data_IF_110795030491
#
_entry.id   IF_110795030491
#
_cell.length_a   1.000
_cell.length_b   1.000
_cell.length_c   1.000
_cell.angle_alpha   90.00
_cell.angle_beta   90.00
_cell.angle_gamma   90.00
#
_symmetry.space_group_name_H-M   'P 1'
#
loop_
_entity.id
_entity.type
_entity.pdbx_description
1 polymer ?
#
# COMPACT_ATOMS: atom_id res chain seq x y z
N UNK A 1 11.78 -55.57 -50.14
CA UNK A 1 11.93 -54.20 -50.41
C UNK A 1 10.40 -53.48 -49.20
N UNK A 2 10.48 -53.69 -48.18
CA UNK A 2 9.58 -52.78 -47.57
C UNK A 2 10.13 -51.10 -47.08
N UNK A 3 9.38 -50.50 -47.99
CA UNK A 3 9.68 -48.79 -47.25
C UNK A 3 8.95 -48.64 -45.82
N UNK A 4 10.43 -48.58 -45.38
CA UNK A 4 9.53 -47.53 -43.82
C UNK A 4 9.28 -45.96 -44.19
N UNK A 5 7.84 -45.73 -44.12
CA UNK A 5 7.42 -44.41 -43.65
C UNK A 5 7.54 -43.70 -42.16
N UNK A 6 8.78 -43.06 -42.02
CA UNK A 6 8.87 -41.83 -41.18
C UNK A 6 8.03 -41.17 -40.66
N UNK A 7 6.88 -40.89 -39.81
CA UNK A 7 5.55 -40.07 -39.52
C UNK A 7 6.33 -39.33 -38.85
N UNK A 8 7.04 -37.76 -39.03
CA UNK A 8 7.59 -37.21 -38.22
C UNK A 8 6.11 -35.83 -37.53
N UNK A 9 5.78 -36.24 -36.02
CA UNK A 9 4.60 -35.23 -35.46
C UNK A 9 5.75 -34.16 -35.25
N UNK A 10 5.37 -32.85 -35.98
CA UNK A 10 5.85 -31.66 -35.37
C UNK A 10 4.65 -30.75 -34.31
N UNK A 11 5.03 -31.52 -32.94
CA UNK A 11 4.46 -30.70 -31.88
C UNK A 11 4.89 -29.44 -32.15
N UNK A 12 3.83 -28.74 -32.89
CA UNK A 12 4.16 -27.37 -32.37
C UNK A 12 3.59 -26.66 -30.74
N UNK A 13 4.86 -26.64 -29.94
CA UNK A 13 4.65 -25.63 -28.49
C UNK A 13 3.93 -24.33 -29.00
N UNK A 14 3.16 -23.89 -28.64
CA UNK A 14 2.17 -22.55 -28.66
C UNK A 14 2.85 -22.21 -27.48
N UNK A 15 3.95 -21.72 -27.08
CA UNK A 15 4.30 -21.05 -26.23
C UNK A 15 3.90 -19.67 -26.20
N UNK A 16 2.44 -19.43 -25.47
CA UNK A 16 1.94 -18.36 -25.05
C UNK A 16 2.72 -17.79 -24.52
N UNK A 17 3.57 -16.95 -24.81
CA UNK A 17 4.44 -15.37 -24.00
C UNK A 17 3.29 -14.72 -23.71
N UNK A 18 3.04 -14.69 -22.37
CA UNK A 18 2.09 -13.87 -21.55
C UNK A 18 2.71 -12.33 -21.65
N UNK A 19 2.41 -11.67 -22.69
CA UNK A 19 2.48 -10.07 -22.91
C UNK A 19 3.08 -8.70 -21.84
N UNK A 20 4.07 -9.47 -21.34
CA UNK A 20 4.19 -8.49 -19.53
C UNK A 20 4.48 -7.22 -20.30
N UNK A 21 3.82 -6.07 -19.27
CA UNK A 21 3.77 -5.16 -19.67
C UNK A 21 5.00 -4.54 -18.55
N UNK A 22 5.76 -3.45 -18.59
CA UNK A 22 6.90 -3.36 -18.59
C UNK A 22 7.31 -1.55 -18.28
N UNK A 23 6.91 -1.02 -17.52
CA UNK A 23 7.83 0.50 -16.85
C UNK A 23 8.87 0.14 -15.84
N UNK A 24 10.03 1.53 -16.34
CA UNK A 24 11.40 1.72 -15.80
C UNK A 24 10.98 3.03 -15.07
N UNK A 25 11.77 3.32 -14.16
CA UNK A 25 12.44 4.54 -13.67
C UNK A 25 13.10 5.18 -14.44
N UNK A 26 13.11 6.90 -14.15
CA UNK A 26 13.66 7.50 -15.54
C UNK A 26 14.72 6.99 -15.62
N UNK A 27 15.67 6.41 -14.36
CA UNK A 27 17.06 6.49 -14.32
C UNK A 27 17.43 5.02 -14.77
N UNK A 28 16.00 4.27 -15.06
CA UNK A 28 16.30 2.69 -15.14
C UNK A 28 16.44 1.73 -14.24
N UNK A 29 17.10 2.17 -12.90
CA UNK A 29 17.14 1.54 -11.73
C UNK A 29 16.08 0.51 -11.30
N UNK A 30 14.90 0.92 -11.14
CA UNK A 30 14.18 0.62 -10.87
C UNK A 30 12.58 0.13 -11.47
N UNK A 31 12.28 -1.28 -11.98
CA UNK A 31 11.78 -1.90 -12.91
C UNK A 31 10.77 -2.49 -12.25
N UNK A 32 9.51 -2.36 -12.61
CA UNK A 32 7.89 -3.03 -12.75
C UNK A 32 7.68 -3.70 -13.87
N UNK A 33 7.42 -5.19 -13.72
CA UNK A 33 6.62 -5.91 -14.51
C UNK A 33 5.20 -6.13 -14.09
N UNK A 34 4.06 -5.94 -15.19
CA UNK A 34 2.98 -6.54 -15.23
C UNK A 34 2.21 -7.69 -15.75
N UNK A 35 1.97 -8.98 -15.58
CA UNK A 35 1.35 -9.61 -16.70
C UNK A 35 0.12 -10.41 -15.86
N UNK A 36 -0.71 -10.95 -17.05
CA UNK A 36 -1.89 -12.15 -16.90
C UNK A 36 -1.21 -13.17 -16.26
N UNK A 37 -1.00 -13.70 -15.57
CA UNK A 37 -1.32 -15.18 -15.41
C UNK A 37 -2.21 -15.93 -15.04
N UNK A 38 -2.36 -17.02 -16.15
CA UNK A 38 -3.69 -17.59 -16.02
C UNK A 38 -5.24 -16.46 -16.22
N UNK A 39 -5.04 -15.45 -16.61
CA UNK A 39 -5.87 -14.28 -16.49
C UNK A 39 -6.03 -14.04 -15.47
N UNK A 40 -5.05 -13.87 -14.22
CA UNK A 40 -4.63 -13.45 -12.78
C UNK A 40 -3.59 -12.28 -12.49
N UNK A 41 -4.05 -11.13 -12.43
CA UNK A 41 -3.20 -10.01 -12.93
C UNK A 41 -2.15 -10.27 -11.67
N UNK A 42 -0.80 -9.83 -11.89
CA UNK A 42 0.79 -10.44 -11.27
C UNK A 42 1.40 -8.99 -11.38
N UNK A 43 2.29 -8.99 -10.51
CA UNK A 43 3.48 -7.87 -10.83
C UNK A 43 4.63 -8.64 -10.56
N UNK A 44 5.75 -7.75 -10.37
CA UNK A 44 7.50 -8.27 -9.97
C UNK A 44 7.94 -6.91 -10.30
N UNK A 45 8.46 -6.66 -9.46
CA UNK A 45 9.58 -5.13 -8.49
C UNK A 45 11.22 -5.76 -9.12
N UNK A 46 12.29 -5.07 -9.68
CA UNK A 46 13.25 -5.48 -9.75
C UNK A 46 14.14 -4.15 -9.36
N UNK A 47 15.36 -4.29 -9.00
CA UNK A 47 15.90 -2.53 -8.41
C UNK A 47 17.42 -3.22 -9.20
N UNK A 48 18.02 -2.33 -10.20
CA UNK A 48 19.44 -3.11 -11.12
C UNK A 48 19.60 -3.96 -10.88
N UNK A 49 18.43 -4.96 -11.53
CA UNK A 49 18.37 -5.88 -12.27
C UNK A 49 17.94 -7.17 -11.38
N UNK A 50 18.46 -6.79 -10.12
CA UNK A 50 17.91 -7.43 -8.75
C UNK A 50 16.20 -8.11 -8.14
N UNK A 51 15.87 -8.85 -8.20
CA UNK A 51 14.41 -9.07 -7.70
C UNK A 51 14.01 -8.61 -6.42
N UNK A 52 13.26 -7.79 -6.04
CA UNK A 52 12.56 -6.90 -4.71
C UNK A 52 11.41 -7.45 -4.57
N UNK A 53 10.38 -7.87 -5.40
CA UNK A 53 8.99 -8.41 -5.71
C UNK A 53 9.03 -9.42 -6.30
N UNK A 54 8.59 -10.70 -5.74
CA UNK A 54 8.38 -12.05 -7.00
C UNK A 54 7.03 -11.43 -7.36
N UNK A 55 6.41 -12.45 -8.50
CA UNK A 55 5.28 -12.38 -8.59
C UNK A 55 4.41 -12.80 -7.87
N UNK A 56 3.85 -11.44 -7.60
CA UNK A 56 2.66 -10.84 -6.72
C UNK A 56 1.35 -10.17 -7.14
N UNK A 57 0.36 -11.45 -6.72
CA UNK A 57 -1.43 -11.05 -6.95
C UNK A 57 -2.14 -9.97 -6.69
N UNK A 58 -2.77 -9.33 -7.69
CA UNK A 58 -3.52 -8.05 -7.70
C UNK A 58 -5.24 -8.41 -7.54
N UNK A 59 -5.63 -7.66 -7.02
CA UNK A 59 -7.03 -8.24 -7.11
C UNK A 59 -8.43 -7.89 -5.84
N UNK A 60 -9.16 -8.10 -5.74
CA UNK A 60 -10.25 -7.88 -4.59
C UNK A 60 -11.50 -9.10 -4.57
N UNK A 61 -11.60 -9.45 -3.19
CA UNK A 61 -12.77 -10.58 -2.79
C UNK A 61 -13.73 -8.90 -2.60
N UNK A 62 -15.25 -9.13 -3.37
CA UNK A 62 -16.23 -8.73 -2.81
C UNK A 62 -17.19 -9.77 -2.18
N UNK A 63 -18.19 -8.66 -1.66
CA UNK A 63 -19.14 -8.83 -0.52
C UNK A 63 -19.97 -9.71 -1.29
N UNK A 64 -20.48 -9.43 -2.67
CA UNK A 64 -21.31 -9.60 -3.56
C UNK A 64 -21.46 -9.54 -5.15
N UNK A 65 -21.90 -10.95 -5.59
CA UNK A 65 -21.63 -10.67 -7.26
C UNK A 65 -20.26 -10.93 -8.14
N UNK A 66 -19.41 -11.92 -6.83
CA UNK A 66 -18.17 -12.22 -7.80
C UNK A 66 -17.49 -11.93 -7.58
N UNK A 67 -15.59 -12.26 -7.12
CA UNK A 67 -14.67 -11.32 -7.18
C UNK A 67 -14.14 -10.91 -8.36
N UNK A 68 -12.83 -9.66 -8.10
CA UNK A 68 -11.92 -9.37 -8.82
C UNK A 68 -10.89 -9.65 -8.91
N UNK A 69 -10.55 -11.06 -8.77
CA UNK A 69 -9.36 -12.26 -8.93
C UNK A 69 -8.34 -12.84 -9.68
N UNK A 70 -9.25 -13.18 -11.07
CA UNK A 70 -8.71 -13.77 -12.37
C UNK A 70 -10.24 -13.62 -13.23
N UNK A 71 -10.05 -14.21 -13.97
CA UNK A 71 -10.69 -14.00 -15.47
C UNK A 71 -10.46 -12.82 -16.42
N UNK A 72 -9.35 -12.46 -16.00
CA UNK A 72 -9.28 -10.79 -16.68
C UNK A 72 -8.58 -11.02 -17.80
N UNK A 73 -8.45 -10.37 -19.02
CA UNK A 73 -8.10 -9.75 -20.01
C UNK A 73 -7.45 -8.25 -20.63
N UNK A 74 -6.04 -8.35 -20.77
CA UNK A 74 -6.07 -6.93 -21.00
C UNK A 74 -6.16 -6.28 -22.27
N UNK A 75 -7.13 -4.77 -22.01
CA UNK A 75 -7.58 -4.91 -22.78
C UNK A 75 -7.49 -3.12 -23.33
N UNK A 76 -6.34 -2.96 -22.51
CA UNK A 76 -5.44 -1.42 -23.02
C UNK A 76 -4.37 -1.22 -22.18
N UNK A 77 -3.79 -0.36 -22.81
CA UNK A 77 -2.37 0.15 -21.91
C UNK A 77 -1.95 1.55 -22.39
N UNK A 78 -1.67 2.00 -21.24
CA UNK A 78 -0.86 3.59 -21.75
C UNK A 78 0.29 4.03 -20.95
N UNK A 79 1.13 4.23 -21.73
CA UNK A 79 2.63 5.13 -20.84
C UNK A 79 2.69 6.10 -21.03
N UNK A 80 3.13 6.95 -20.22
CA UNK A 80 3.45 8.52 -19.75
C UNK A 80 4.13 8.63 -19.00
N UNK A 81 4.76 9.50 -18.31
CA UNK A 81 5.88 10.12 -18.02
C UNK A 81 5.65 11.91 -17.30
N UNK A 82 6.01 11.92 -16.13
CA UNK A 82 6.07 13.60 -15.94
C UNK A 82 7.46 13.74 -15.03
N UNK A 83 7.95 15.17 -15.27
CA UNK A 83 8.97 15.94 -14.73
C UNK A 83 8.76 16.96 -14.28
N UNK A 84 8.59 17.27 -13.37
CA UNK A 84 7.81 18.32 -13.01
C UNK A 84 8.09 19.05 -11.61
N UNK A 85 8.22 19.93 -10.85
CA UNK A 85 8.04 20.74 -9.95
C UNK A 85 6.78 21.31 -8.86
N UNK A 86 7.17 21.14 -7.72
CA UNK A 86 5.86 21.86 -6.95
C UNK A 86 6.41 22.22 -5.54
N UNK A 87 5.20 23.39 -5.39
CA UNK A 87 6.09 23.67 -3.56
C UNK A 87 4.71 23.32 -2.34
N UNK A 88 5.32 22.33 -1.69
CA UNK A 88 4.15 22.46 -0.55
C UNK A 88 3.70 23.76 0.23
N UNK A 89 2.92 23.64 0.68
CA UNK A 89 2.47 24.71 1.12
C UNK A 89 3.30 24.70 2.88
N UNK A 90 3.73 23.35 3.59
CA UNK A 90 4.54 23.08 4.59
C UNK A 90 5.38 22.10 4.46
N UNK A 91 6.69 22.09 4.70
CA UNK A 91 7.17 20.63 4.74
C UNK A 91 8.92 21.27 5.09
N UNK A 92 9.99 20.02 4.66
CA UNK A 92 11.41 20.29 5.28
C UNK A 92 11.80 20.49 3.74
N UNK A 93 11.16 20.06 2.70
CA UNK A 93 11.92 20.49 1.57
C UNK A 93 10.84 21.98 0.83
N UNK A 94 11.28 23.06 0.47
CA UNK A 94 11.15 24.14 -0.75
C UNK A 94 10.49 23.91 -1.66
N UNK A 95 10.80 23.04 -2.14
CA UNK A 95 10.54 22.45 -3.56
C UNK A 95 11.06 21.12 -3.60
N UNK A 96 9.92 20.03 -4.60
CA UNK A 96 9.81 18.44 -4.54
C UNK A 96 9.56 18.45 -6.01
N UNK A 97 10.58 17.64 -6.55
CA UNK A 97 10.70 17.15 -7.86
C UNK A 97 9.90 15.93 -7.92
N UNK A 98 8.86 16.01 -9.01
CA UNK A 98 7.74 14.71 -9.33
C UNK A 98 8.27 14.55 -10.58
N UNK A 99 9.01 13.33 -10.56
CA UNK A 99 9.56 12.87 -11.92
C UNK A 99 9.38 11.37 -12.14
N UNK A 100 8.82 10.77 -13.04
CA UNK A 100 8.38 9.11 -13.05
C UNK A 100 7.80 8.86 -14.07
N UNK A 101 8.02 7.64 -14.75
CA UNK A 101 7.10 6.90 -15.54
C UNK A 101 5.95 6.06 -15.23
N UNK A 102 5.04 6.08 -15.99
CA UNK A 102 3.93 5.77 -15.75
C UNK A 102 3.76 4.43 -16.93
N UNK A 103 2.76 3.17 -16.17
CA UNK A 103 2.12 2.44 -16.76
C UNK A 103 0.25 2.05 -16.55
N UNK A 104 -0.32 2.66 -17.26
CA UNK A 104 -2.28 1.99 -16.86
C UNK A 104 -1.90 1.08 -17.70
N UNK A 105 -2.59 0.01 -17.16
CA UNK A 105 -3.06 -1.26 -17.71
C UNK A 105 -4.87 -1.38 -17.37
N UNK A 106 -5.33 -1.43 -18.39
CA UNK A 106 -6.84 -1.80 -18.25
C UNK A 106 -7.21 -3.09 -18.74
N UNK A 107 -7.95 -3.60 -17.46
CA UNK A 107 -8.71 -4.55 -17.41
C UNK A 107 -10.59 -4.86 -17.65
N UNK A 108 -10.26 -6.21 -18.13
CA UNK A 108 -12.04 -6.91 -17.97
C UNK A 108 -11.73 -8.24 -18.11
N UNK A 109 -12.76 -7.87 -17.35
CA UNK A 109 -13.77 -9.29 -16.58
C UNK A 109 -14.88 -10.06 -17.35
N UNK A 110 -14.34 -10.32 -18.64
CA UNK A 110 -15.47 -10.90 -19.78
C UNK A 110 -16.71 -11.41 -19.02
N UNK A 111 -16.81 -11.94 -18.30
CA UNK A 111 -17.85 -12.89 -17.71
C UNK A 111 -19.03 -12.04 -17.15
N UNK A 112 -18.66 -11.12 -16.66
CA UNK A 112 -19.02 -9.77 -15.92
C UNK A 112 -18.94 -8.77 -16.25
N UNK A 113 -18.50 -8.45 -17.52
CA UNK A 113 -18.12 -6.89 -17.74
C UNK A 113 -17.50 -6.10 -16.91
N UNK A 114 -17.07 -6.62 -16.27
CA UNK A 114 -16.31 -5.40 -14.98
C UNK A 114 -14.70 -5.15 -16.01
N UNK A 115 -14.59 -4.09 -15.25
CA UNK A 115 -13.79 -3.19 -15.45
C UNK A 115 -12.21 -3.14 -14.48
N UNK A 116 -11.14 -3.18 -14.36
CA UNK A 116 -10.27 -2.65 -13.33
C UNK A 116 -9.12 -2.01 -13.97
N UNK A 117 -8.91 -0.82 -13.53
CA UNK A 117 -7.52 -0.84 -13.96
C UNK A 117 -6.50 -0.51 -12.94
N UNK A 118 -5.38 -0.73 -13.45
CA UNK A 118 -3.78 -0.56 -12.47
C UNK A 118 -3.38 0.51 -12.64
N UNK A 119 -2.85 1.19 -12.28
CA UNK A 119 -1.54 2.59 -12.75
C UNK A 119 -0.69 2.42 -11.58
N UNK A 120 0.43 2.12 -12.20
CA UNK A 120 1.97 2.39 -11.60
C UNK A 120 2.80 3.16 -12.25
N UNK A 121 3.18 4.04 -10.81
CA UNK A 121 4.22 5.17 -11.10
C UNK A 121 5.88 4.53 -10.32
N UNK A 122 6.76 5.03 -11.61
CA UNK A 122 7.82 4.26 -11.32
C UNK A 122 8.96 5.40 -10.96
N UNK A 123 9.46 5.71 -9.92
CA UNK A 123 10.17 6.89 -9.07
C UNK A 123 12.24 6.12 -8.86
N UNK A 124 13.13 6.74 -9.12
CA UNK A 124 13.94 6.39 -9.14
C UNK A 124 14.18 5.83 -7.73
N UNK A 125 14.02 6.12 -6.63
CA UNK A 125 13.89 5.58 -5.11
C UNK A 125 12.21 5.04 -5.10
N UNK A 126 11.75 4.07 -5.93
CA UNK A 126 10.46 3.41 -5.58
C UNK A 126 9.48 3.34 -6.36
N UNK A 127 8.47 2.63 -6.01
CA UNK A 127 6.74 2.34 -7.20
C UNK A 127 6.02 2.46 -5.97
N UNK A 128 5.27 3.25 -6.60
CA UNK A 128 3.30 3.42 -6.44
C UNK A 128 2.81 2.87 -7.67
N UNK A 129 1.58 1.87 -6.85
CA UNK A 129 0.49 1.37 -8.08
C UNK A 129 -0.48 1.46 -6.80
N UNK A 130 -1.66 2.02 -7.45
CA UNK A 130 -3.36 1.67 -7.11
C UNK A 130 -3.85 1.39 -8.20
N UNK A 131 -5.42 0.82 -7.85
CA UNK A 131 -6.56 0.17 -8.65
C UNK A 131 -7.30 2.10 -9.03
N UNK A 132 -7.67 1.60 -9.86
CA UNK A 132 -8.47 2.31 -10.42
C UNK A 132 -10.06 1.67 -10.83
N UNK A 133 -11.46 2.07 -10.85
CA UNK A 133 -12.79 1.58 -10.79
C UNK A 133 -13.18 2.52 -11.82
N UNK A 134 -12.96 2.42 -13.44
CA UNK A 134 -13.70 3.53 -13.91
C UNK A 134 -15.24 3.52 -13.83
N UNK A 135 -15.89 4.25 -15.07
CA UNK A 135 -17.25 4.26 -14.63
C UNK A 135 -17.82 3.42 -15.88
N UNK A 136 -17.34 3.27 -16.73
CA UNK A 136 -17.26 1.64 -18.16
C UNK A 136 -17.18 0.19 -17.48
N UNK A 137 -18.18 -0.43 -18.17
CA UNK A 137 -18.93 -1.72 -17.44
C UNK A 137 -19.56 -1.60 -16.30
N UNK A 138 -19.69 -3.22 -16.16
CA UNK A 138 -20.60 -3.54 -14.94
C UNK A 138 -20.63 -2.88 -13.49
N UNK A 139 -19.41 -2.60 -13.07
CA UNK A 139 -19.39 -2.89 -11.90
C UNK A 139 -20.32 -1.45 -11.63
N UNK A 140 -20.86 -0.77 -10.58
CA UNK A 140 -21.38 0.43 -10.09
C UNK A 140 -21.03 0.33 -8.58
N UNK A 141 -22.28 0.29 -8.03
CA UNK A 141 -21.98 0.42 -6.55
C UNK A 141 -21.63 -1.25 -5.81
N UNK A 142 -20.48 -1.09 -4.92
CA UNK A 142 -19.97 -2.37 -4.31
C UNK A 142 -19.53 -2.10 -3.12
N UNK A 143 -18.96 -3.69 -2.71
CA UNK A 143 -18.25 -3.29 -1.09
C UNK A 143 -17.16 -4.61 -1.41
N UNK A 144 -16.31 -3.95 -0.66
CA UNK A 144 -14.70 -4.54 -0.67
C UNK A 144 -14.87 -5.31 0.66
N UNK A 145 -14.71 -7.36 0.40
CA UNK A 145 -14.54 -7.55 1.68
C UNK A 145 -13.27 -7.87 1.52
N UNK A 146 -12.19 -7.83 0.91
CA UNK A 146 -10.84 -7.91 0.71
C UNK A 146 -10.20 -7.35 -0.56
N UNK A 147 -8.75 -6.44 -0.08
CA UNK A 147 -7.99 -6.51 -1.03
C UNK A 147 -7.02 -7.50 -0.86
N UNK A 148 -6.75 -8.10 -2.44
CA UNK A 148 -5.55 -9.47 -2.05
C UNK A 148 -4.96 -8.66 -2.92
N UNK A 149 -3.78 -7.64 -2.66
CA UNK A 149 -2.40 -6.85 -2.62
C UNK A 149 -1.62 -8.23 -2.64
N UNK A 150 -0.79 -8.39 -2.68
CA UNK A 150 0.73 -9.33 -2.47
C UNK A 150 1.92 -8.36 -2.57
N UNK A 151 2.52 -8.85 -1.83
CA UNK A 151 3.97 -8.49 -1.92
C UNK A 151 4.77 -9.46 -1.46
N UNK A 152 5.44 -10.31 -2.40
CA UNK A 152 6.26 -11.46 -2.44
C UNK A 152 7.94 -11.22 -1.96
N UNK A 153 7.85 -11.54 -0.89
CA UNK A 153 9.40 -10.94 -1.05
C UNK A 153 10.45 -11.94 -1.12
N UNK A 154 11.39 -11.73 -1.68
CA UNK A 154 12.94 -12.69 -1.97
C UNK A 154 13.11 -13.34 -1.20
N UNK A 155 13.14 -13.13 0.07
CA UNK A 155 13.63 -13.90 1.25
C UNK A 155 12.83 -13.49 2.56
N UNK A 156 13.84 -14.27 3.73
CA UNK A 156 13.94 -13.71 5.28
C UNK A 156 14.45 -12.59 5.23
N UNK A 157 14.16 -11.13 4.83
CA UNK A 157 14.27 -10.06 5.47
C UNK A 157 14.69 -10.12 7.23
N UNK A 158 15.28 -8.92 7.34
CA UNK A 158 15.16 -8.47 8.66
C UNK A 158 14.20 -7.23 8.45
N UNK A 159 13.22 -7.14 9.40
CA UNK A 159 12.08 -6.32 9.33
C UNK A 159 12.27 -5.39 10.71
N UNK A 160 12.08 -4.16 10.71
CA UNK A 160 11.63 -3.22 12.01
C UNK A 160 10.15 -2.97 11.37
N UNK A 161 9.08 -3.64 12.96
CA UNK A 161 7.82 -4.09 12.91
C UNK A 161 7.02 -3.36 14.42
N UNK A 162 5.85 -3.01 14.17
CA UNK A 162 5.11 -3.40 15.22
C UNK A 162 3.60 -4.11 15.03
N UNK A 163 3.03 -4.62 15.68
CA UNK A 163 2.32 -5.42 15.67
C UNK A 163 0.99 -5.08 14.77
N UNK A 164 0.32 -5.69 13.51
CA UNK A 164 -0.64 -5.02 13.03
C UNK A 164 -2.06 -5.12 14.05
N UNK A 165 -2.65 -3.63 14.27
CA UNK A 165 -3.65 -3.11 15.27
C UNK A 165 -4.27 -2.55 14.58
N UNK A 166 -5.95 -2.17 14.81
CA UNK A 166 -7.02 -1.08 14.37
C UNK A 166 -6.74 -0.07 14.96
N UNK A 167 -6.73 0.27 16.28
CA UNK A 167 -6.98 1.19 16.98
C UNK A 167 -5.38 1.93 17.77
N UNK A 168 -4.56 1.21 17.46
CA UNK A 168 -3.16 1.89 17.79
C UNK A 168 -2.18 1.85 17.04
N UNK A 169 -1.44 2.79 16.98
CA UNK A 169 0.25 2.60 16.54
C UNK A 169 1.45 2.69 16.93
N UNK A 170 1.07 2.72 18.44
CA UNK A 170 2.02 3.05 19.35
C UNK A 170 2.96 2.27 20.03
N UNK A 171 2.87 1.01 19.02
CA UNK A 171 3.84 0.00 20.34
C UNK A 171 5.52 0.13 19.74
N UNK A 172 5.72 -0.53 20.65
CA UNK A 172 7.59 -0.55 20.45
C UNK A 172 8.12 -1.01 19.12
N UNK A 173 8.90 -0.86 18.31
CA UNK A 173 9.48 -1.48 17.20
C UNK A 173 9.90 -2.63 17.76
N UNK A 174 9.98 -3.89 17.02
CA UNK A 174 10.61 -4.89 17.06
C UNK A 174 11.21 -4.87 16.05
N UNK A 175 12.44 -5.79 15.79
CA UNK A 175 13.77 -5.63 14.94
C UNK A 175 13.54 -7.48 14.82
N UNK A 176 13.16 -8.01 14.08
CA UNK A 176 13.50 -9.69 13.56
C UNK A 176 13.89 -10.03 12.25
N UNK A 177 13.55 -11.11 12.13
CA UNK A 177 13.88 -12.05 10.68
C UNK A 177 12.15 -12.03 10.35
N UNK A 178 11.56 -12.14 9.10
CA UNK A 178 9.80 -12.58 8.74
C UNK A 178 9.81 -13.22 9.43
N UNK A 179 10.51 -14.46 9.39
CA UNK A 179 10.12 -15.94 10.05
C UNK A 179 10.18 -16.01 11.31
N UNK A 180 10.48 -15.00 12.19
CA UNK A 180 10.14 -14.60 13.68
C UNK A 180 9.30 -13.99 14.15
N UNK A 181 8.61 -12.81 13.21
CA UNK A 181 7.54 -12.55 13.58
C UNK A 181 6.05 -13.23 14.29
N UNK A 182 5.61 -13.91 13.70
CA UNK A 182 4.59 -14.99 14.54
C UNK A 182 5.13 -15.05 16.13
N UNK A 183 6.30 -15.61 16.47
CA UNK A 183 7.33 -15.87 17.37
C UNK A 183 7.46 -14.99 18.13
N UNK A 184 7.45 -14.03 18.28
CA UNK A 184 7.77 -12.63 18.86
C UNK A 184 6.86 -11.53 19.28
N UNK A 185 5.24 -12.01 18.02
CA UNK A 185 4.61 -11.24 18.19
C UNK A 185 3.53 -10.72 19.90
N UNK A 186 3.39 -12.05 20.54
CA UNK A 186 3.26 -12.24 21.92
C UNK A 186 4.18 -10.74 22.65
N UNK A 187 5.37 -11.03 22.10
CA UNK A 187 6.33 -10.23 23.77
C UNK A 187 5.93 -8.74 22.90
N UNK A 188 5.68 -8.73 21.35
CA UNK A 188 6.09 -7.17 20.51
C UNK A 188 4.69 -6.35 21.04
N UNK A 189 3.11 -7.05 21.69
CA UNK A 189 2.34 -6.31 22.50
C UNK A 189 2.25 -6.03 23.60
N UNK A 190 2.84 -4.95 23.46
CA UNK A 190 3.51 -4.03 24.87
C UNK A 190 1.90 -3.13 25.19
N UNK A 191 2.01 -2.69 26.44
CA UNK A 191 0.79 -1.92 27.14
C UNK A 191 0.21 -0.46 26.70
N UNK A 192 -1.12 -0.66 26.23
CA UNK A 192 -1.26 0.57 25.17
C UNK A 192 -2.87 0.94 26.01
N UNK A 193 -3.66 2.04 26.08
CA UNK A 193 -4.66 2.13 25.96
C UNK A 193 -5.85 1.08 25.13
N UNK A 194 -5.60 0.85 23.91
CA UNK A 194 -6.60 0.45 22.90
C UNK A 194 -5.85 -0.88 22.17
N UNK A 195 -6.02 -2.11 22.38
CA UNK A 195 -5.02 -2.92 21.64
C UNK A 195 -6.06 -4.55 20.94
N UNK A 196 -6.42 -3.92 19.62
CA UNK A 196 -7.07 -4.85 18.88
C UNK A 196 -6.00 -5.32 17.87
N UNK A 197 -5.33 -5.99 17.86
CA UNK A 197 -4.38 -6.86 16.99
C UNK A 197 -4.75 -7.92 16.30
N UNK A 198 -5.21 -7.83 15.38
CA UNK A 198 -5.94 -8.68 14.11
C UNK A 198 -5.40 -10.16 13.96
N UNK A 199 -4.12 -10.36 14.00
CA UNK A 199 -3.21 -11.53 13.23
C UNK A 199 -2.05 -11.45 14.05
N UNK A 200 -1.86 -13.35 14.48
CA UNK A 200 -0.36 -13.68 14.74
C UNK A 200 1.21 -13.04 13.84
N UNK A 201 0.68 -12.79 12.50
CA UNK A 201 1.95 -11.96 11.78
C UNK A 201 1.20 -10.69 10.78
N UNK A 202 0.63 -9.74 11.14
CA UNK A 202 -0.18 -8.92 11.19
C UNK A 202 1.01 -7.88 11.62
N UNK A 203 0.97 -6.98 10.56
CA UNK A 203 2.15 -5.72 11.18
C UNK A 203 1.64 -4.93 10.40
N UNK A 204 1.90 -3.30 10.89
CA UNK A 204 1.45 -1.87 10.82
C UNK A 204 2.51 -2.07 9.18
N UNK A 205 2.04 -0.82 8.76
CA UNK A 205 3.02 0.49 7.22
C UNK A 205 3.00 1.32 8.61
N UNK A 206 3.78 1.94 8.01
CA UNK A 206 4.94 1.77 7.18
C UNK A 206 6.13 0.47 7.77
N UNK A 207 6.37 -0.59 6.77
CA UNK A 207 7.12 -1.83 7.18
C UNK A 207 8.50 -1.53 6.70
N UNK A 208 9.47 -1.43 7.24
CA UNK A 208 10.78 -1.30 7.21
C UNK A 208 11.16 -2.10 6.59
N UNK A 209 12.52 -2.83 5.66
CA UNK A 209 13.21 -4.30 6.01
C UNK A 209 14.37 -3.97 5.15
N UNK A 210 15.14 -4.94 5.69
CA UNK A 210 16.67 -4.71 4.59
C UNK A 210 17.10 -6.53 4.06
N UNK A 211 17.32 -6.71 2.92
CA UNK A 211 17.66 -7.86 2.39
C UNK A 211 18.85 -8.13 2.80
N UNK A 212 19.01 -9.28 2.60
CA UNK A 212 20.54 -10.24 2.54
C UNK A 212 21.71 -9.09 1.76
N UNK A 213 21.39 -9.01 1.01
CA UNK A 213 22.46 -8.08 -0.02
C UNK A 213 22.48 -6.04 -0.01
N UNK A 214 21.74 -6.13 1.61
CA UNK A 214 21.58 -4.70 1.51
C UNK A 214 20.86 -3.76 0.88
N UNK A 215 19.88 -4.45 0.50
CA UNK A 215 18.86 -3.43 0.12
C UNK A 215 17.74 -2.86 1.41
N UNK A 216 17.21 -1.57 1.16
CA UNK A 216 16.29 -1.20 2.20
C UNK A 216 14.92 -0.78 1.40
N UNK A 217 13.67 -1.76 2.34
CA UNK A 217 12.42 -1.85 1.36
C UNK A 217 11.43 -1.05 2.43
N UNK A 218 10.56 -0.11 1.84
CA UNK A 218 9.92 0.09 2.82
C UNK A 218 8.83 0.19 1.95
N UNK A 219 7.36 -0.61 2.93
CA UNK A 219 6.00 -0.88 2.17
C UNK A 219 4.85 0.03 3.20
N UNK A 220 4.57 0.98 2.20
CA UNK A 220 3.46 2.01 2.77
C UNK A 220 2.18 2.11 2.00
N UNK A 221 1.60 2.98 2.30
CA UNK A 221 0.18 3.95 1.29
C UNK A 221 0.41 5.33 1.11
N UNK A 222 -0.08 6.16 0.16
CA UNK A 222 -0.26 6.70 -0.40
C UNK A 222 -1.64 7.34 -0.72
N UNK A 223 -2.13 9.04 -0.38
CA UNK A 223 -3.25 9.67 -1.15
C UNK A 223 -4.64 8.60 -0.09
N UNK A 224 -4.43 8.38 1.26
CA UNK A 224 -5.72 7.13 1.88
C UNK A 224 -6.56 8.73 2.17
N UNK A 225 -7.51 8.79 1.10
CA UNK A 225 -8.88 8.87 0.59
C UNK A 225 -9.99 8.53 1.04
N UNK A 226 -11.31 8.05 1.53
CA UNK A 226 -12.13 7.69 1.32
C UNK A 226 -11.97 6.54 1.15
N UNK A 227 -11.28 5.85 1.96
CA UNK A 227 -10.88 3.97 2.09
C UNK A 227 -10.04 3.68 3.71
N UNK A 228 -10.07 2.77 3.71
CA UNK A 228 -9.70 2.03 4.93
C UNK A 228 -7.89 1.90 5.08
N UNK A 229 -7.41 2.19 6.02
CA UNK A 229 -5.84 2.36 6.23
C UNK A 229 -5.56 0.49 6.05
N UNK A 230 -4.68 0.59 5.26
CA UNK A 230 -3.42 -0.93 5.18
C UNK A 230 -2.75 -1.20 6.07
N UNK A 231 -2.90 -2.65 6.38
CA UNK A 231 -2.10 -3.21 7.41
C UNK A 231 -1.56 -4.16 6.24
N UNK A 232 -0.53 -5.14 6.90
CA UNK A 232 -0.22 -6.19 6.27
C UNK A 232 -0.06 -7.70 7.00
N UNK A 233 -0.58 -8.72 6.41
CA UNK A 233 -0.69 -10.43 7.03
C UNK A 233 0.49 -10.99 5.90
N UNK A 234 1.52 -11.03 7.05
CA UNK A 234 2.28 -12.55 6.39
C UNK A 234 2.05 -13.72 6.70
N UNK A 235 2.02 -14.42 5.51
CA UNK A 235 2.10 -15.51 5.10
C UNK A 235 3.92 -15.96 5.49
N UNK A 236 4.19 -16.05 6.94
CA UNK A 236 5.44 -16.56 7.69
C UNK A 236 6.41 -17.68 6.63
N UNK A 237 5.31 -18.65 6.00
CA UNK A 237 5.93 -19.84 5.16
C UNK A 237 6.70 -19.16 3.76
N UNK A 238 5.83 -18.28 3.03
CA UNK A 238 6.19 -18.52 1.88
C UNK A 238 7.11 -16.84 1.48
N UNK A 239 7.08 -16.23 2.48
CA UNK A 239 7.33 -14.88 3.03
C UNK A 239 6.71 -13.86 1.93
N UNK A 240 5.39 -13.96 1.69
CA UNK A 240 4.05 -12.80 1.59
C UNK A 240 3.28 -12.37 2.12
N UNK A 241 4.23 -10.95 2.10
CA UNK A 241 2.75 -10.30 2.53
C UNK A 241 1.08 -9.94 2.19
N UNK A 242 0.05 -9.75 2.51
CA UNK A 242 -1.33 -9.80 1.74
C UNK A 242 -1.54 -8.39 2.27
N UNK A 243 -2.17 -7.48 2.08
CA UNK A 243 -2.83 -6.08 1.96
C UNK A 243 -4.14 -6.62 3.01
N UNK A 244 -4.22 -5.99 4.57
CA UNK A 244 -5.29 -6.03 4.96
C UNK A 244 -5.45 -4.94 5.81
N UNK A 245 -6.82 -4.77 5.04
CA UNK A 245 -7.71 -3.67 5.22
C UNK A 245 -8.38 -3.73 6.60
N UNK A 246 -8.42 -2.17 7.49
CA UNK A 246 -9.28 -2.15 8.59
C UNK A 246 -10.96 -2.23 8.20
N UNK A 247 -11.17 -2.95 8.92
CA UNK A 247 -12.95 -3.60 8.11
C UNK A 247 -14.20 -2.15 9.40
N UNK A 248 -14.97 -2.46 9.17
CA UNK A 248 -15.84 -1.72 9.71
C UNK A 248 -16.28 -2.76 10.44
N UNK A 249 -17.90 -2.23 11.54
CA UNK A 249 -18.28 -3.02 12.79
C UNK A 249 -18.82 -4.51 12.14
N UNK A 250 -19.14 -4.20 10.50
CA UNK A 250 -19.75 -5.62 9.65
C UNK A 250 -18.98 -6.13 9.43
N UNK A 251 -17.45 -6.11 9.03
CA UNK A 251 -16.53 -6.65 8.33
C UNK A 251 -15.99 -6.09 7.38
N UNK A 252 -16.96 -4.93 6.48
CA UNK A 252 -17.10 -4.86 5.34
C UNK A 252 -15.84 -4.11 5.40
N UNK A 253 -15.15 -3.91 4.31
CA UNK A 253 -13.94 -3.14 4.39
C UNK A 253 -14.31 -1.77 3.73
N UNK A 254 -14.91 -1.29 2.31
CA UNK A 254 -15.27 -0.63 1.88
C UNK A 254 -16.39 -0.61 1.09
N UNK A 255 -16.84 0.66 0.84
CA UNK A 255 -18.73 0.96 0.19
C UNK A 255 -18.03 2.04 -0.86
N UNK A 256 -17.69 1.13 -1.72
CA UNK A 256 -17.54 2.21 -3.16
C UNK A 256 -18.36 2.31 -4.40
N UNK A 257 -18.48 2.97 -5.47
CA UNK A 257 -18.61 3.02 -6.20
C UNK A 257 -18.50 4.08 -7.10
N UNK A 258 -18.50 3.80 -8.73
CA UNK A 258 -17.77 3.57 -9.97
C UNK A 258 -18.12 5.21 -10.39
N UNK A 259 -16.73 6.22 -10.89
CA UNK A 259 -15.45 5.85 -10.84
C UNK A 259 -14.76 5.96 -9.64
N UNK A 260 -13.85 5.05 -8.95
CA UNK A 260 -13.34 5.33 -7.65
C UNK A 260 -12.11 5.19 -7.99
N UNK A 261 -11.02 5.74 -7.20
CA UNK A 261 -9.45 5.42 -7.28
C UNK A 261 -8.80 5.15 -5.86
N UNK A 262 -8.00 3.88 -5.27
CA UNK A 262 -8.16 3.05 -4.19
C UNK A 262 -6.56 4.71 -3.73
N UNK A 263 -6.33 4.22 -2.68
CA UNK A 263 -4.96 4.66 -2.07
C UNK A 263 -3.86 3.96 -2.93
N UNK A 264 -2.68 4.65 -3.17
CA UNK A 264 -1.44 3.89 -3.71
C UNK A 264 -1.15 3.02 -2.65
N UNK A 265 -0.54 2.22 -3.59
CA UNK A 265 0.61 0.91 -2.59
C UNK A 265 1.73 1.20 -3.09
N UNK A 266 2.28 1.44 -1.86
CA UNK A 266 4.14 2.30 -1.99
C UNK A 266 5.23 1.18 -1.82
N UNK A 267 6.39 1.13 -2.28
CA UNK A 267 7.38 0.91 -1.65
C UNK A 267 8.44 1.67 -2.21
N UNK A 268 9.02 1.83 -1.11
CA UNK A 268 10.75 2.75 -1.40
C UNK A 268 11.89 1.92 -1.27
N UNK A 269 12.56 2.00 -2.39
CA UNK A 269 13.68 1.20 -2.70
C UNK A 269 14.90 1.29 -3.19
N UNK A 270 15.71 1.42 -2.21
CA UNK A 270 17.20 2.32 -1.98
C UNK A 270 18.04 0.93 -1.50
N UNK A 271 19.66 1.28 -1.86
CA UNK A 271 20.47 0.85 -1.18
C UNK A 271 21.22 1.57 -0.09
N UNK A 272 20.70 2.81 0.37
CA UNK A 272 20.65 3.96 1.58
C UNK A 272 20.05 4.09 2.52
N UNK A 273 19.88 3.62 3.64
CA UNK A 273 18.61 3.27 4.56
C UNK A 273 18.38 5.06 4.45
N UNK A 274 19.21 6.11 4.69
CA UNK A 274 19.14 7.66 4.73
C UNK A 274 18.18 8.13 3.40
N UNK A 275 18.16 7.70 2.53
CA UNK A 275 17.76 7.76 1.24
C UNK A 275 16.27 7.16 1.45
N UNK A 276 15.37 6.64 2.28
CA UNK A 276 13.97 5.97 2.72
C UNK A 276 13.86 7.38 3.35
N UNK A 277 14.32 8.13 4.62
CA UNK A 277 14.21 9.56 5.18
C UNK A 277 14.00 10.56 3.98
N UNK A 278 14.61 10.28 3.61
CA UNK A 278 14.70 11.83 1.94
C UNK A 278 13.65 11.45 1.17
N UNK A 279 12.87 10.26 1.00
CA UNK A 279 12.10 10.09 -0.06
C UNK A 279 11.06 11.25 -0.07
N UNK A 280 10.35 11.36 -1.59
CA UNK A 280 9.36 12.30 -1.39
C UNK A 280 8.07 11.25 -2.11
N UNK A 281 8.19 10.73 -1.97
CA UNK A 281 7.39 9.61 -3.30
C UNK A 281 6.30 9.69 -2.49
N UNK A 282 5.98 9.34 -1.08
CA UNK A 282 4.29 9.59 -0.28
C UNK A 282 4.22 10.85 -0.82
N UNK A 283 4.86 11.75 -0.95
CA UNK A 283 4.14 13.30 -0.84
C UNK A 283 3.77 13.46 -2.49
N UNK A 284 4.44 13.04 -3.54
CA UNK A 284 4.63 13.18 -5.09
C UNK A 284 2.98 11.81 -5.09
N UNK A 285 2.76 11.29 -4.51
CA UNK A 285 1.74 10.50 -5.17
C UNK A 285 -0.01 10.66 -4.39
N UNK A 286 0.33 12.05 -3.75
CA UNK A 286 -1.06 12.80 -3.51
C UNK A 286 -1.41 13.76 -4.23
N UNK A 287 -2.25 14.06 -4.08
CA UNK A 287 -3.10 15.26 -5.46
C UNK A 287 -2.94 16.53 -4.57
N UNK A 288 -2.91 17.23 -5.70
CA UNK A 288 -2.86 18.87 -5.36
C UNK A 288 -3.30 19.62 -4.18
N UNK A 289 -2.66 20.12 -3.46
CA UNK A 289 -3.58 21.44 -1.94
C UNK A 289 -4.67 21.38 -3.16
N UNK A 290 -5.86 21.45 -2.52
CA UNK A 290 -7.53 21.80 -2.73
C UNK A 290 -7.68 23.00 -2.53
N UNK A 291 -6.93 23.89 -1.60
CA UNK A 291 -7.30 25.65 -1.48
C UNK A 291 -6.38 26.22 -2.13
N UNK A 292 -7.13 26.77 -2.51
CA UNK A 292 -6.45 28.34 -3.12
C UNK A 292 -5.42 29.53 -2.25
N UNK A 293 -5.57 29.88 -1.25
CA UNK A 293 -5.51 30.29 -0.21
C UNK A 293 -4.90 29.59 1.22
N UNK A 294 -3.55 29.06 1.32
CA UNK A 294 -2.68 28.76 2.43
C UNK A 294 -2.67 29.26 3.02
N UNK A 295 -2.79 30.51 3.06
CA UNK A 295 -1.69 31.99 3.93
C UNK A 295 -1.68 31.48 5.65
N UNK A 296 -2.97 31.27 5.74
CA UNK A 296 -3.37 30.62 7.47
C UNK A 296 -2.89 30.15 7.85
N UNK A 297 -2.44 28.93 7.21
CA UNK A 297 -1.47 27.72 7.60
C UNK A 297 -0.55 27.77 8.08
N UNK A 298 -0.05 28.13 9.52
CA UNK A 298 1.17 28.78 9.91
C UNK A 298 1.47 27.89 11.11
N UNK A 299 2.76 27.46 11.59
CA UNK A 299 3.48 27.00 12.73
C UNK A 299 3.21 27.55 13.83
N UNK A 300 2.21 26.96 14.63
CA UNK A 300 1.90 27.18 16.31
C UNK A 300 2.86 26.59 17.21
N UNK A 301 2.25 27.18 18.49
CA UNK A 301 2.32 26.30 19.43
C UNK A 301 1.25 26.16 20.36
N UNK A 302 0.64 25.39 20.86
CA UNK A 302 -0.34 24.76 21.33
C UNK A 302 -0.46 24.15 22.77
N UNK A 303 -1.17 24.08 23.47
CA UNK A 303 -1.17 23.09 24.72
C UNK A 303 -2.67 22.56 24.32
N UNK A 304 -2.25 21.28 24.81
CA UNK A 304 -3.03 19.93 24.27
C UNK A 304 -3.43 19.21 26.04
N UNK A 305 -3.86 19.66 26.42
CA UNK A 305 -4.78 18.65 27.53
C UNK A 305 -5.23 17.85 27.54
N UNK A 306 -4.87 16.95 26.77
CA UNK A 306 -5.04 15.09 26.49
C UNK A 306 -4.44 14.54 27.44
N UNK A 307 -2.78 15.40 27.25
CA UNK A 307 -1.79 14.31 28.32
C UNK A 307 -2.08 14.50 29.81
N UNK A 308 -2.59 15.49 30.41
CA UNK A 308 -3.24 15.15 31.39
C UNK A 308 -4.09 14.51 32.29
N UNK A 309 -5.10 13.82 31.13
CA UNK A 309 -5.99 12.69 31.22
C UNK A 309 -5.06 11.41 31.19
N UNK A 310 -4.25 11.26 30.87
CA UNK A 310 -3.49 10.09 30.68
C UNK A 310 -2.29 10.13 31.85
N UNK A 311 -1.69 11.40 32.51
CA UNK A 311 -1.24 11.41 33.65
C UNK A 311 -1.73 11.30 34.67
N UNK A 312 -3.23 10.99 34.74
CA UNK A 312 -4.37 10.90 36.09
C UNK A 312 -4.49 12.29 36.92
N UNK A 313 -4.13 13.34 36.03
CA UNK A 313 -4.30 14.59 36.63
C UNK A 313 -5.90 15.00 36.05
N UNK A 314 -6.55 14.67 35.23
CA UNK A 314 -7.80 15.07 34.87
C UNK A 314 -8.33 13.81 34.48
N UNK A 315 -9.69 13.94 34.15
CA UNK A 315 -10.57 12.72 33.03
C UNK A 315 -11.98 13.51 32.34
N UNK A 316 -12.24 13.10 31.04
CA UNK A 316 -12.95 13.49 30.33
C UNK A 316 -14.78 12.88 31.01
N UNK A 317 -14.93 13.40 32.03
CA UNK A 317 -16.25 13.48 32.61
C UNK A 317 -17.31 14.12 32.11
N UNK A 318 -18.60 13.54 31.53
CA UNK A 318 -19.90 13.89 31.24
C UNK A 318 -20.82 14.08 32.30
N UNK A 319 -20.77 15.39 32.62
CA UNK A 319 -21.80 15.99 33.79
C UNK A 319 -22.83 16.59 33.12
N UNK A 320 -23.88 16.34 34.57
CA UNK A 320 -25.28 16.55 34.03
C UNK A 320 -25.78 17.86 33.51
N UNK A 321 -24.55 18.80 33.13
CA UNK A 321 -24.60 19.95 32.51
C UNK A 321 -23.74 20.02 31.31
N UNK A 322 -23.35 19.29 30.41
CA UNK A 322 -22.99 18.50 29.21
C UNK A 322 -21.43 18.73 28.98
N UNK A 323 -20.91 19.11 29.89
CA UNK A 323 -19.49 19.30 29.74
C UNK A 323 -18.15 18.37 29.35
N UNK A 324 -17.93 18.55 28.30
CA UNK A 324 -16.87 17.27 28.23
C UNK A 324 -15.43 17.16 28.87
N UNK A 325 -15.29 18.75 29.17
CA UNK A 325 -13.58 19.03 29.88
C UNK A 325 -14.00 20.37 30.79
N UNK A 326 -13.53 20.27 31.92
CA UNK A 326 -13.96 21.16 32.73
C UNK A 326 -11.90 21.67 32.98
N UNK A 327 -11.86 22.55 32.44
CA UNK A 327 -10.15 23.01 32.43
C UNK A 327 -10.60 24.00 34.16
N UNK A 328 -9.14 23.64 34.81
CA UNK A 328 -9.36 24.70 36.22
C UNK A 328 -8.60 25.79 35.55
N UNK A 329 -8.39 26.86 36.74
CA UNK A 329 -8.35 28.15 36.28
C UNK A 329 -6.51 27.49 36.65
N UNK A 330 -6.08 26.90 37.01
CA UNK A 330 -4.31 26.29 36.83
C UNK A 330 -4.05 26.03 35.30
N UNK A 331 -5.16 25.27 34.76
CA UNK A 331 -5.02 24.90 33.73
C UNK A 331 -4.80 25.95 32.40
N UNK A 332 -5.58 26.91 32.42
CA UNK A 332 -5.97 27.83 31.89
C UNK A 332 -4.20 29.01 32.41
N UNK A 333 -4.12 29.07 32.92
CA UNK A 333 -2.83 30.03 33.79
C UNK A 333 -1.27 29.60 33.09
N UNK A 334 -1.39 27.86 33.22
CA UNK A 334 -0.40 26.96 32.79
C UNK A 334 -0.33 27.58 31.32
N UNK A 335 -1.41 27.35 30.22
CA UNK A 335 -1.48 27.28 29.08
C UNK A 335 -1.12 29.02 28.52
N UNK A 336 -1.62 29.79 29.03
CA UNK A 336 -1.38 31.33 29.15
C UNK A 336 0.03 31.46 29.16
#
# INVERSE_FOLDING_TARGET
MKRFVLSVCLVLLCAFSALAQEVKSPNGDVKVNFALNNSVPTYTVTFRGKAVIKPSRLGFELVKGGDLLDGFTLVGEEKGSADETWTPVWGENRTIRNHYNELLVRLEQKSTERMLNIRFRVYDDGVGFRYEFPQEGKLNYFQVKDERTEFAMTGDHTAWWIPGDYDTQEYEYTQSRLSQVRQKMKGAITDNLSQTPFSPTGVQTSLMMKTAEGLYINLHEAALVDYPAMHLNLNDRDMVFTSWLTPDAKGVKAYLHTPFRSPWRTMIITDDARRVLASNLILNLNDPCKYTDTSWIRPIKYVGVWWEMIAGGKSWAYTDEFSSVKLGETDYAHAK
#
